data_IF_566308048550
#
_entry.id   IF_566308048550
#
_cell.length_a   1.000
_cell.length_b   1.000
_cell.length_c   1.000
_cell.angle_alpha   90.00
_cell.angle_beta   90.00
_cell.angle_gamma   90.00
#
_symmetry.space_group_name_H-M   'P 1'
#
loop_
_entity.id
_entity.type
_entity.pdbx_description
1 polymer ?
#
# COMPACT_ATOMS: atom_id res chain seq x y z
N UNK A 1 3.67 -18.80 3.83
CA UNK A 1 3.00 -18.20 4.85
C UNK A 1 2.15 -17.51 3.62
N UNK A 2 0.88 -18.25 3.37
CA UNK A 2 -0.23 -17.44 2.06
C UNK A 2 -1.26 -16.30 3.23
N UNK A 3 -0.68 -15.37 3.47
CA UNK A 3 -1.31 -14.20 4.25
C UNK A 3 -2.79 -14.49 3.77
N UNK A 4 -3.99 -13.95 4.48
CA UNK A 4 -5.33 -14.42 4.90
C UNK A 4 -6.20 -13.83 3.90
N UNK A 5 -5.72 -13.11 2.75
CA UNK A 5 -6.86 -12.71 1.71
C UNK A 5 -7.69 -13.33 1.19
N UNK A 6 -7.71 -15.12 1.41
CA UNK A 6 -8.56 -15.74 0.33
C UNK A 6 -7.85 -16.11 -0.78
N UNK A 7 -9.21 -16.92 -1.57
CA UNK A 7 -8.61 -17.22 -3.38
C UNK A 7 -8.01 -16.02 -4.27
N UNK A 8 -6.76 -15.36 -4.14
CA UNK A 8 -6.61 -14.53 -5.07
C UNK A 8 -5.10 -14.57 -5.42
N UNK A 9 -4.54 -14.21 -6.68
CA UNK A 9 -3.07 -14.41 -6.59
C UNK A 9 -2.54 -13.20 -6.31
N UNK A 10 -2.22 -12.81 -4.85
CA UNK A 10 -1.63 -11.63 -3.78
C UNK A 10 -0.12 -11.92 -4.39
N UNK A 11 -0.14 -10.22 -4.99
CA UNK A 11 0.83 -9.10 -5.03
C UNK A 11 1.39 -8.74 -4.32
N UNK A 12 2.64 -9.18 -3.72
CA UNK A 12 3.10 -7.70 -3.03
C UNK A 12 3.77 -6.38 -3.76
N UNK A 13 3.21 -5.74 -3.85
CA UNK A 13 3.46 -4.04 -4.62
C UNK A 13 4.00 -2.71 -3.74
N UNK A 14 4.72 -2.36 -4.25
CA UNK A 14 5.48 -0.47 -3.76
C UNK A 14 5.27 0.42 -4.71
N UNK A 15 4.91 1.51 -4.43
CA UNK A 15 4.89 2.62 -5.19
C UNK A 15 5.09 3.87 -4.37
N UNK A 16 5.53 4.88 -5.24
CA UNK A 16 5.15 6.58 -4.43
C UNK A 16 3.57 6.77 -4.31
N UNK A 17 3.11 7.25 -3.46
CA UNK A 17 1.55 7.93 -3.24
C UNK A 17 2.05 9.36 -2.25
N UNK A 18 1.14 9.84 -2.54
CA UNK A 18 0.63 10.99 -1.72
C UNK A 18 0.45 11.06 -0.86
N UNK A 19 0.25 11.37 0.44
CA UNK A 19 -0.13 10.80 1.75
C UNK A 19 -1.00 12.41 2.37
N UNK A 20 -1.64 11.95 3.04
CA UNK A 20 -2.15 13.63 4.21
C UNK A 20 -1.42 13.30 5.36
N UNK A 21 -0.73 14.12 6.16
CA UNK A 21 -0.82 13.36 7.39
C UNK A 21 -1.74 14.35 8.24
N UNK A 22 -1.71 13.65 9.56
CA UNK A 22 -2.62 14.14 10.75
C UNK A 22 -3.08 15.76 10.99
N UNK A 23 -1.72 16.38 10.52
CA UNK A 23 -1.36 17.69 10.63
C UNK A 23 -2.34 18.52 9.07
N UNK A 24 -2.45 17.63 8.69
CA UNK A 24 -3.16 18.22 6.65
C UNK A 24 -1.54 18.51 6.00
N UNK A 25 -0.83 18.26 6.59
CA UNK A 25 0.41 17.93 4.92
C UNK A 25 0.11 16.83 4.31
N UNK A 26 0.56 17.62 3.01
CA UNK A 26 0.81 16.54 1.77
C UNK A 26 1.74 16.46 1.74
N UNK A 27 2.91 15.32 1.70
CA UNK A 27 4.03 14.53 1.16
C UNK A 27 4.11 13.20 0.29
N UNK A 28 5.28 12.94 -0.04
CA UNK A 28 4.99 11.58 -1.00
C UNK A 28 5.55 10.72 -0.36
N UNK A 29 5.10 9.67 -0.29
CA UNK A 29 6.05 8.71 0.65
C UNK A 29 5.99 7.08 -0.34
N UNK A 30 7.02 6.82 -0.28
CA UNK A 30 7.17 5.31 0.00
C UNK A 30 5.87 4.53 0.26
N UNK A 31 4.97 3.77 -0.36
CA UNK A 31 3.81 2.91 0.49
C UNK A 31 4.01 1.40 -0.02
N UNK A 32 3.53 0.30 0.45
CA UNK A 32 3.93 -0.94 0.01
C UNK A 32 2.31 -1.11 0.68
N UNK A 33 1.93 -2.11 -0.54
CA UNK A 33 0.25 -2.97 -0.70
C UNK A 33 0.59 -4.10 -0.97
N UNK A 34 -0.61 -4.80 -1.09
CA UNK A 34 -0.94 -6.14 -1.22
C UNK A 34 -2.21 -6.21 -2.79
N UNK A 35 -1.88 -6.54 -3.93
CA UNK A 35 -2.43 -6.37 -5.00
C UNK A 35 -3.05 -7.67 -5.02
N UNK A 36 -4.51 -8.42 -5.32
CA UNK A 36 -4.91 -9.02 -6.45
C UNK A 36 -5.93 -8.89 -7.30
N UNK A 37 -5.62 -9.35 -8.51
CA UNK A 37 -6.73 -9.17 -10.06
C UNK A 37 -7.66 -9.66 -9.36
N UNK A 38 -8.38 -8.60 -10.01
CA UNK A 38 -10.16 -8.65 -9.48
C UNK A 38 -10.79 -8.87 -8.40
N UNK A 39 -9.83 -8.66 -6.92
CA UNK A 39 -10.18 -8.13 -6.08
C UNK A 39 -9.74 -6.78 -5.12
N UNK A 40 -8.52 -6.55 -5.58
CA UNK A 40 -7.99 -4.78 -5.39
C UNK A 40 -6.82 -4.83 -4.61
N UNK A 41 -6.64 -3.58 -4.04
CA UNK A 41 -5.49 -3.69 -3.17
C UNK A 41 -6.07 -3.28 -1.37
N UNK A 42 -4.68 -4.09 -0.87
CA UNK A 42 -5.24 -4.48 0.57
C UNK A 42 -3.75 -4.02 1.02
N UNK A 43 -4.13 -4.08 2.68
CA UNK A 43 -2.51 -3.65 3.97
C UNK A 43 -2.06 -2.61 2.96
N UNK A 44 -2.26 -1.39 3.12
CA UNK A 44 -1.53 -0.16 2.57
C UNK A 44 -0.51 -0.05 3.68
N UNK A 45 1.08 0.22 4.02
CA UNK A 45 1.81 0.60 4.53
C UNK A 45 2.80 1.72 4.27
N UNK A 46 3.00 2.34 5.03
CA UNK A 46 4.00 3.88 4.05
C UNK A 46 5.17 2.79 5.40
N UNK A 47 6.68 3.12 4.13
CA UNK A 47 7.85 2.79 4.13
C UNK A 47 8.29 3.60 4.52
N UNK A 48 8.90 4.64 3.34
CA UNK A 48 9.23 5.80 3.56
C UNK A 48 8.68 6.85 3.11
N UNK A 49 8.89 8.60 4.01
CA UNK A 49 8.32 9.51 3.63
C UNK A 49 9.45 10.40 2.66
N UNK A 50 9.28 10.98 1.32
CA UNK A 50 9.81 11.12 0.65
C UNK A 50 10.58 12.59 0.41
N UNK A 51 9.94 13.26 1.36
CA UNK A 51 10.33 14.62 1.65
C UNK A 51 11.85 15.34 1.06
#
# INVERSE_FOLDING_TARGET
MQKNYGSGRWRKLKGIATIQLEDGTMCEAEIHWYEAQGIGQKEFKIKYILE
#
